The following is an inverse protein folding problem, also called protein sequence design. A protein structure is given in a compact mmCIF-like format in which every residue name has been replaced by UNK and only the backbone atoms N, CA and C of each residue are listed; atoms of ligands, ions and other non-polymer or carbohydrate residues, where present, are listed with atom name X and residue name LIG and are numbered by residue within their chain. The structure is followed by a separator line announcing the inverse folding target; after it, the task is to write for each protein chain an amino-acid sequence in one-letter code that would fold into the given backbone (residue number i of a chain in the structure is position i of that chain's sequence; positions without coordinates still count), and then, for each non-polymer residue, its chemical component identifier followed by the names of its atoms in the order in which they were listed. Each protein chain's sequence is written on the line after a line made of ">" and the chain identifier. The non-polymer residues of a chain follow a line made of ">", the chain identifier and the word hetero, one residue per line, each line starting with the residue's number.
data_IF_786499509830
#
_entry.id   IF_786499509830
#
_cell.length_a   1.000
_cell.length_b   1.000
_cell.length_c   1.000
_cell.angle_alpha   90.00
_cell.angle_beta   90.00
_cell.angle_gamma   90.00
#
_symmetry.space_group_name_H-M   'P 1'
#
loop_
_entity.id
_entity.type
_entity.pdbx_description
1 polymer ?
#
# COMPACT_ATOMS: atom_id res chain seq x y z
N UNK A 1 19.13 -6.61 3.19
CA UNK A 1 18.12 -7.32 3.40
C UNK A 1 16.90 -6.58 3.85
N UNK A 2 15.74 -6.54 3.24
CA UNK A 2 14.48 -6.13 3.91
C UNK A 2 13.78 -6.64 4.89
N UNK A 3 14.20 -6.09 5.92
CA UNK A 3 13.21 -6.83 7.27
C UNK A 3 11.19 -6.81 7.53
N UNK A 4 11.26 -5.76 6.79
CA UNK A 4 9.75 -4.98 6.55
C UNK A 4 8.95 -5.84 5.44
N UNK A 5 8.11 -6.61 5.31
CA UNK A 5 6.99 -6.58 4.00
C UNK A 5 6.80 -5.39 3.63
N UNK A 6 5.63 -5.42 2.38
CA UNK A 6 5.04 -4.29 1.82
C UNK A 6 3.65 -4.25 2.53
N UNK A 7 3.02 -3.29 2.50
CA UNK A 7 1.54 -3.40 2.43
C UNK A 7 0.88 -2.84 0.86
N UNK A 8 -0.04 -3.93 0.31
CA UNK A 8 -0.23 -3.76 -0.73
C UNK A 8 -1.68 -3.60 -1.06
N UNK A 9 -1.55 -2.81 -1.99
CA UNK A 9 -3.54 -2.27 -2.40
C UNK A 9 -4.05 -3.37 -2.86
N UNK A 10 -5.15 -3.55 -2.36
CA UNK A 10 -6.58 -4.44 -2.85
C UNK A 10 -7.14 -4.20 -3.46
N UNK A 11 -7.49 -3.59 -4.16
CA UNK A 11 -7.91 -2.57 -4.78
C UNK A 11 -7.49 -1.29 -5.91
N UNK A 12 -8.51 -1.32 -6.80
CA UNK A 12 -7.93 -0.18 -7.75
C UNK A 12 -9.10 0.91 -7.54
N UNK A 13 -8.43 2.15 -7.09
CA UNK A 13 -9.32 3.34 -6.39
C UNK A 13 -8.92 4.69 -6.29
N UNK A 14 -9.67 5.13 -5.16
CA UNK A 14 -9.09 6.35 -4.53
C UNK A 14 -9.12 5.81 -2.67
N UNK A 15 -8.01 6.60 -2.24
CA UNK A 15 -7.50 6.20 -0.64
C UNK A 15 -8.72 7.30 0.05
N UNK A 16 -9.29 6.41 1.00
CA UNK A 16 -9.61 7.32 1.95
C UNK A 16 -9.08 7.14 3.53
N UNK A 17 -9.49 8.47 3.84
CA UNK A 17 -8.85 8.79 5.42
C UNK A 17 -9.18 7.77 6.41
N UNK A 18 -10.45 7.58 6.33
CA UNK A 18 -11.07 5.93 7.28
C UNK A 18 -10.55 4.97 6.53
N UNK A 19 -10.18 4.40 5.50
CA UNK A 19 -9.18 3.85 5.78
C UNK A 19 -7.91 3.63 6.25
N UNK A 20 -6.99 4.38 6.13
CA UNK A 20 -5.73 4.51 6.49
C UNK A 20 -5.92 4.99 7.70
N UNK A 21 -6.71 5.64 8.38
CA UNK A 21 -6.91 5.99 9.86
C UNK A 21 -7.01 4.42 10.49
N UNK A 22 -7.80 3.35 9.65
CA UNK A 22 -7.90 2.25 10.52
C UNK A 22 -6.53 0.98 10.22
N UNK A 23 -5.85 1.79 9.70
CA UNK A 23 -4.70 0.48 8.98
C UNK A 23 -3.62 1.32 9.29
N UNK A 24 -3.48 2.24 9.69
CA UNK A 24 -1.65 3.34 10.12
C UNK A 24 -1.21 2.20 11.01
N UNK A 25 -1.83 1.40 12.14
CA UNK A 25 -1.10 0.70 13.07
C UNK A 25 -0.07 -0.50 12.73
N UNK A 26 -0.69 -0.90 11.41
CA UNK A 26 -0.37 -1.86 10.57
C UNK A 26 1.26 -1.77 9.93
N UNK A 27 1.43 -0.54 9.48
CA UNK A 27 3.31 -0.04 9.14
C UNK A 27 3.02 1.12 8.95
N UNK A 28 3.72 1.96 7.81
CA UNK A 28 3.78 3.19 7.61
C UNK A 28 3.02 3.46 6.13
N UNK A 29 2.58 4.25 5.75
CA UNK A 29 1.94 4.65 4.51
C UNK A 29 3.35 5.55 3.38
N UNK A 30 3.05 5.13 1.94
CA UNK A 30 3.74 6.34 0.99
C UNK A 30 2.35 7.03 0.64
N UNK A 31 1.27 6.52 0.83
CA UNK A 31 0.40 7.70 0.31
C UNK A 31 -0.40 8.70 1.33
N UNK A 32 -1.15 9.22 0.73
CA UNK A 32 -2.36 10.34 1.69
C UNK A 32 -3.43 10.23 1.02
N UNK A 33 -4.30 10.60 1.66
CA UNK A 33 -6.15 10.35 1.34
C UNK A 33 -6.37 10.95 0.52
N UNK A 34 -6.79 10.43 -0.22
CA UNK A 34 -7.77 11.36 -2.01
C UNK A 34 -6.40 10.33 -2.92
N UNK A 35 -5.27 9.92 -2.65
CA UNK A 35 -4.85 9.70 -3.74
C UNK A 35 -5.46 8.52 -4.37
N UNK A 36 -4.85 8.55 -5.93
CA UNK A 36 -5.57 7.30 -6.58
C UNK A 36 -4.04 5.96 -6.39
N UNK A 37 -4.62 4.71 -6.40
CA UNK A 37 -3.89 3.42 -6.30
C UNK A 37 -4.70 2.14 -7.09
N UNK A 38 -3.73 1.57 -7.66
CA UNK A 38 -4.09 0.45 -7.94
C UNK A 38 -4.44 -1.01 -7.57
N UNK A 39 -4.54 -2.12 -7.53
CA UNK A 39 -4.59 -3.61 -7.26
C UNK A 39 -3.29 -3.88 -7.02
N UNK A 40 -2.31 -4.23 -6.43
CA UNK A 40 -0.92 -5.00 -6.56
C UNK A 40 0.11 -3.69 -6.39
N UNK A 41 0.05 -2.43 -6.29
CA UNK A 41 0.67 -1.25 -5.91
C UNK A 41 0.88 -1.55 -4.41
N UNK A 42 2.25 -1.11 -4.14
CA UNK A 42 2.76 -0.81 -2.78
C UNK A 42 2.73 0.16 -2.18
N UNK A 43 1.28 0.24 -1.26
CA UNK A 43 0.98 1.71 -0.52
C UNK A 43 2.18 1.93 0.72
N UNK A 44 2.71 0.68 1.00
CA UNK A 44 3.52 1.47 2.62
C UNK A 44 4.42 0.20 3.05
N UNK A 45 4.66 0.38 4.26
CA UNK A 45 5.83 -1.01 4.36
C UNK A 45 5.33 -0.83 5.82
N UNK A 46 5.08 -2.63 5.60
CA UNK A 46 4.46 -3.15 7.07
C UNK A 46 5.74 -3.38 8.37
N UNK A 47 5.44 -3.33 9.64
CA UNK A 47 6.00 -3.36 10.75
C UNK A 47 6.22 -5.17 10.90
N UNK A 48 5.55 -5.78 10.17
CA UNK A 48 5.73 -7.51 9.89
C UNK A 48 6.70 -8.10 8.80
N UNK A 49 7.75 -9.18 8.68
CA UNK A 49 8.29 -9.34 7.31
C UNK A 49 7.85 -9.46 6.19
N UNK A 50 6.27 -10.41 6.56
CA UNK A 50 5.59 -10.56 5.50
C UNK A 50 5.24 -9.83 4.66
N UNK A 51 4.68 -9.80 3.66
CA UNK A 51 3.55 -8.68 2.75
C UNK A 51 2.36 -8.89 3.43
N UNK A 52 1.47 -7.62 3.06
CA UNK A 52 0.25 -7.79 3.43
C UNK A 52 -0.70 -7.16 2.23
N UNK A 53 -1.82 -7.66 2.41
CA UNK A 53 -2.71 -7.08 1.04
C UNK A 53 -4.09 -6.33 1.85
N UNK A 54 -4.60 -5.24 1.93
CA UNK A 54 -5.19 -4.39 2.50
C UNK A 54 -5.95 -3.40 1.44
N UNK A 55 -6.95 -3.45 2.21
CA UNK A 55 -8.35 -2.17 1.38
C UNK A 55 -8.00 -0.84 1.99
N UNK A 56 -6.99 -0.07 1.03
CA UNK A 56 -7.07 1.23 1.57
C UNK A 56 -8.10 2.66 0.60
N UNK A 57 -9.42 1.41 0.02
CA UNK A 57 -10.28 2.48 -0.46
C UNK A 57 -11.43 2.31 0.47
N UNK A 58 -11.49 2.02 1.20
CA UNK A 58 -12.70 1.33 1.71
C UNK A 58 -13.31 2.65 2.81
N UNK A 59 -14.30 2.56 2.22
CA UNK A 59 -14.97 3.60 3.01
C UNK A 59 -15.96 3.57 3.63
N UNK A 60 -16.57 4.44 5.21
CA UNK A 60 -17.34 4.26 6.24
C UNK A 60 -19.01 4.27 5.58
N UNK A 61 -19.70 3.56 5.46
CA UNK A 61 -21.15 3.88 5.21
C UNK A 61 -21.61 5.06 6.18
N UNK A 62 -21.99 6.04 6.05
CA UNK A 62 -22.88 7.11 6.49
C UNK A 62 -23.74 6.70 5.94
N UNK A 63 -25.10 7.44 6.36
CA UNK A 63 -26.07 7.79 5.94
C UNK A 63 -26.18 9.43 6.44
N UNK A 64 -25.64 10.72 5.24
CA UNK A 64 -25.94 11.50 5.41
C UNK A 64 -24.93 12.45 5.42
N UNK A 65 -23.91 11.88 6.00
CA UNK A 65 -22.22 13.25 5.65
C UNK A 65 -21.52 12.56 5.13
N UNK A 66 -20.91 13.09 4.17
CA UNK A 66 -19.61 12.23 3.16
C UNK A 66 -18.38 13.20 3.82
N UNK A 67 -18.42 13.96 4.71
CA UNK A 67 -17.44 14.59 5.21
C UNK A 67 -16.36 14.04 6.13
N UNK A 68 -15.18 13.82 5.51
CA UNK A 68 -14.12 13.09 6.59
C UNK A 68 -14.45 14.28 7.89
N UNK A 69 -14.64 14.03 9.30
CA UNK A 69 -13.71 14.48 9.99
C UNK A 69 -12.34 14.63 10.32
N UNK A 70 -12.53 16.15 10.74
CA UNK A 70 -11.48 16.73 10.75
C UNK A 70 -10.50 15.77 11.76
N UNK A 71 -11.20 15.15 13.27
CA UNK A 71 -10.54 14.75 13.99
C UNK A 71 -9.86 13.02 13.09
N UNK A 72 -10.12 12.50 12.09
CA UNK A 72 -9.46 11.37 11.86
C UNK A 72 -8.44 12.03 10.84
N UNK A 73 -8.33 13.19 10.12
CA UNK A 73 -7.31 13.86 9.58
C UNK A 73 -6.21 14.07 10.26
N UNK A 74 -6.57 14.94 11.83
CA UNK A 74 -5.67 15.34 12.31
C UNK A 74 -4.64 14.12 13.30
N UNK A 75 -5.27 12.72 13.24
CA UNK A 75 -5.08 11.70 13.62
C UNK A 75 -4.25 10.77 13.04
N UNK A 76 -4.04 11.25 11.32
CA UNK A 76 -3.19 10.34 10.46
C UNK A 76 -1.90 10.79 10.65
N UNK A 77 -0.71 9.88 10.59
CA UNK A 77 0.59 9.91 10.81
C UNK A 77 0.90 10.40 9.45
N UNK A 78 1.67 11.41 8.93
CA UNK A 78 2.16 11.65 7.46
C UNK A 78 2.64 10.71 6.77
N UNK A 79 2.55 10.61 5.58
CA UNK A 79 3.12 9.60 4.46
C UNK A 79 4.51 9.78 4.86
N UNK A 80 5.20 8.60 4.53
CA UNK A 80 6.74 8.59 4.04
C UNK A 80 7.05 8.78 2.80
N UNK A 81 7.54 9.63 2.48
CA UNK A 81 7.92 10.40 1.10
C UNK A 81 9.02 9.76 0.56
N UNK A 82 8.99 8.56 -0.14
CA UNK A 82 10.16 7.74 -0.56
C UNK A 82 11.14 9.03 -2.05
N UNK A 83 12.16 8.84 -1.66
CA UNK A 83 13.21 9.47 -2.84
C UNK A 83 13.30 8.32 -4.16
N UNK A 84 14.45 8.87 -4.73
CA UNK A 84 14.18 7.76 -5.79
C UNK A 84 14.91 6.63 -5.55
N UNK A 85 16.54 7.12 -4.79
CA UNK A 85 16.98 6.37 -3.98
C UNK A 85 16.35 5.46 -2.35
N UNK A 86 15.36 6.08 -1.93
CA UNK A 86 14.56 5.02 -1.28
C UNK A 86 14.15 3.80 -1.42
N UNK A 87 13.61 4.55 -2.81
CA UNK A 87 12.25 3.47 -3.32
C UNK A 87 13.37 2.25 -4.04
N UNK A 88 14.44 2.61 -4.85
CA UNK A 88 15.54 1.34 -5.30
C UNK A 88 15.82 0.76 -4.22
N UNK A 89 16.00 1.08 -2.86
CA UNK A 89 16.57 0.51 -1.75
C UNK A 89 15.70 -0.17 -1.23
N UNK A 90 14.15 -0.20 -1.44
CA UNK A 90 13.40 -0.49 -0.52
C UNK A 90 12.73 -1.61 -1.36
N UNK A 91 13.18 -1.90 -2.46
CA UNK A 91 12.71 -3.35 -3.72
C UNK A 91 13.10 -4.01 -2.93
N UNK A 92 12.18 -5.11 -3.33
CA UNK A 92 11.82 -6.59 -3.38
C UNK A 92 11.96 -7.67 -4.73
N UNK A 93 12.62 -8.73 -4.63
CA UNK A 93 12.89 -9.00 -6.40
C UNK A 93 11.54 -9.41 -6.77
N UNK A 94 10.59 -9.37 -6.35
CA UNK A 94 9.05 -9.42 -6.37
C UNK A 94 8.28 -8.04 -6.66
N UNK A 95 9.33 -6.82 -6.74
CA UNK A 95 8.76 -5.58 -6.72
C UNK A 95 9.30 -4.65 -8.08
N UNK A 96 8.43 -3.78 -8.29
CA UNK A 96 9.00 -2.53 -9.52
C UNK A 96 9.00 -1.63 -9.25
N UNK A 97 9.49 -0.56 -9.67
CA UNK A 97 9.74 0.75 -9.41
C UNK A 97 8.69 1.32 -10.92
N UNK A 98 7.69 2.01 -10.78
CA UNK A 98 7.22 2.88 -11.85
C UNK A 98 7.44 4.45 -11.35
N UNK A 99 8.27 4.97 -12.35
CA UNK A 99 8.68 6.39 -12.40
C UNK A 99 8.05 6.84 -13.67
N UNK A 100 7.24 7.79 -13.26
CA UNK A 100 6.67 8.91 -14.37
C UNK A 100 7.53 10.23 -13.85
N UNK A 101 7.01 11.58 -14.73
CA UNK A 101 7.66 12.90 -14.52
C UNK A 101 6.86 13.36 -13.45
N UNK A 102 5.60 12.86 -12.51
CA UNK A 102 4.96 13.26 -11.40
C UNK A 102 5.05 12.59 -10.27
N UNK A 103 5.45 11.63 -10.79
CA UNK A 103 4.89 10.23 -9.10
C UNK A 103 6.55 9.02 -9.35
N UNK A 104 6.86 8.41 -8.40
CA UNK A 104 7.53 7.38 -7.76
C UNK A 104 6.51 6.21 -7.41
N UNK A 105 5.93 5.66 -8.13
CA UNK A 105 4.96 4.17 -7.52
C UNK A 105 6.37 2.77 -7.71
N UNK A 106 5.99 2.37 -6.16
CA UNK A 106 6.55 1.24 -5.97
C UNK A 106 5.29 -0.16 -6.27
N UNK A 107 5.61 -1.19 -7.31
CA UNK A 107 4.21 -2.18 -7.29
C UNK A 107 4.95 -3.52 -7.40
N UNK A 108 4.11 -4.38 -6.91
CA UNK A 108 4.25 -6.18 -7.44
C UNK A 108 4.33 -6.12 -8.69
N UNK A 109 5.63 -7.16 -9.30
CA UNK A 109 5.31 -7.53 -10.24
C UNK A 109 4.21 -7.93 -10.93
N UNK A 110 3.71 -9.43 -10.26
CA UNK A 110 2.54 -9.50 -10.65
C UNK A 110 1.19 -8.56 -9.99
N UNK A 111 0.66 -7.85 -10.56
CA UNK A 111 -0.33 -7.08 -9.75
C UNK A 111 -2.09 -7.82 -9.39
N UNK A 112 -2.18 -8.94 -9.91
CA UNK A 112 -3.49 -9.84 -9.37
C UNK A 112 -2.73 -10.82 -8.31
N UNK A 113 -3.77 -10.53 -7.53
CA UNK A 113 -3.29 -11.05 -5.63
C UNK A 113 -3.95 -12.65 -5.98
N UNK A 114 -4.75 -13.39 -6.95
CA UNK A 114 -4.70 -14.88 -6.86
C UNK A 114 -3.41 -15.62 -7.58
N UNK A 115 -2.87 -14.62 -9.03
CA UNK A 115 -1.83 -15.05 -9.13
C UNK A 115 -0.53 -15.33 -8.53
N UNK A 116 -0.43 -13.88 -7.92
CA UNK A 116 0.42 -13.93 -6.76
C UNK A 116 1.02 -14.94 -5.37
N UNK A 117 -0.36 -15.03 -5.31
CA UNK A 117 -0.79 -16.32 -4.40
C UNK A 117 -0.27 -17.61 -4.64
N UNK A 118 -0.14 -17.92 -6.22
CA UNK A 118 -0.09 -18.89 -6.73
C UNK A 118 1.44 -19.30 -7.08
N UNK A 119 2.14 -18.23 -7.49
CA UNK A 119 3.33 -17.89 -7.77
C UNK A 119 4.29 -18.41 -6.54
N UNK A 120 3.78 -17.45 -5.34
CA UNK A 120 4.97 -17.83 -3.70
C UNK A 120 4.62 -19.61 -3.44
N UNK A 121 3.58 -19.75 -3.67
CA UNK A 121 2.97 -21.06 -3.69
C UNK A 121 3.98 -22.29 -4.18
N UNK A 122 3.72 -22.11 -5.54
CA UNK A 122 4.89 -22.68 -6.68
C UNK A 122 6.16 -22.69 -5.89
N UNK A 123 6.76 -21.24 -6.01
CA UNK A 123 7.55 -21.32 -5.25
C UNK A 123 8.72 -21.43 -4.26
N UNK A 124 7.39 -22.02 -3.35
CA UNK A 124 7.70 -22.51 -1.48
C UNK A 124 7.91 -24.48 -1.78
N UNK A 125 7.10 -24.63 -3.06
CA UNK A 125 7.15 -26.27 -3.05
C UNK A 125 8.22 -26.70 -3.91
N UNK A 126 9.30 -25.88 -4.53
CA UNK A 126 10.20 -25.56 -5.45
C UNK A 126 11.57 -25.92 -4.61
N UNK A 127 11.27 -25.11 -3.65
CA UNK A 127 12.78 -24.99 -2.57
C UNK A 127 13.11 -25.80 -1.78
#
# INVERSE_FOLDING_TARGET
>A
IQQFGSLISHETGTTSAYALEHLQQRGTFFISPGDEVYAGQVVGQTIRPEDLVINVCRTKHMTGHRTTPKSIIDSLSPPRILSLDDAMEYLSNDELLEVTPESLRVRKRELHHGLRYRAEKNARKES
#
